data_IF_786387175019
#
_entry.id   IF_786387175019
#
_cell.length_a   1.000
_cell.length_b   1.000
_cell.length_c   1.000
_cell.angle_alpha   90.00
_cell.angle_beta   90.00
_cell.angle_gamma   90.00
#
_symmetry.space_group_name_H-M   'P 1'
#
loop_
_entity.id
_entity.type
_entity.pdbx_description
1 polymer ?
#
# COMPACT_ATOMS: atom_id res chain seq x y z
N UNK A 1 2.54 -12.12 3.81
CA UNK A 1 1.52 -11.05 3.19
C UNK A 1 1.37 -9.73 3.60
N UNK A 2 1.61 -8.91 2.83
CA UNK A 2 1.14 -7.40 3.53
C UNK A 2 0.07 -7.15 4.14
N UNK A 3 0.46 -6.19 5.13
CA UNK A 3 -0.88 -5.75 6.60
C UNK A 3 -1.36 -4.55 5.25
N UNK A 4 -2.57 -5.18 4.97
CA UNK A 4 -3.61 -4.09 4.17
C UNK A 4 -4.65 -3.74 4.55
N UNK A 5 -4.87 -3.51 5.78
CA UNK A 5 -5.97 -3.01 6.27
C UNK A 5 -4.81 -1.68 7.18
N UNK A 6 -3.82 -1.54 7.53
CA UNK A 6 -2.98 -0.48 8.04
C UNK A 6 -2.77 0.49 7.02
N UNK A 7 -2.19 0.00 5.62
CA UNK A 7 -1.81 0.68 4.85
C UNK A 7 -3.15 1.84 4.15
N UNK A 8 -4.39 0.99 4.09
CA UNK A 8 -5.36 1.47 3.65
C UNK A 8 -6.21 2.85 5.13
N UNK A 9 -5.87 2.01 6.63
CA UNK A 9 -5.99 2.95 7.41
C UNK A 9 -4.93 4.20 7.60
N UNK A 10 -3.87 4.35 6.86
CA UNK A 10 -3.26 5.42 7.31
C UNK A 10 -3.33 6.11 5.94
N UNK A 11 -3.48 5.58 5.04
CA UNK A 11 -3.88 6.53 3.53
C UNK A 11 -5.39 7.56 3.66
N UNK A 12 -6.23 7.08 4.58
CA UNK A 12 -6.92 7.64 5.02
C UNK A 12 -7.32 8.53 5.69
N UNK A 13 -6.20 8.52 6.85
CA UNK A 13 -5.69 9.60 7.66
C UNK A 13 -5.01 10.66 6.94
N UNK A 14 -3.94 10.38 5.94
CA UNK A 14 -3.49 11.36 5.24
C UNK A 14 -4.41 11.94 3.82
N UNK A 15 -5.69 10.86 3.38
CA UNK A 15 -6.11 11.69 2.79
C UNK A 15 -6.96 13.06 3.61
N UNK A 16 -7.16 12.91 4.64
CA UNK A 16 -7.68 13.54 5.65
C UNK A 16 -7.28 14.88 5.87
N UNK A 17 -5.81 14.84 6.12
CA UNK A 17 -5.01 15.93 5.94
C UNK A 17 -4.26 16.70 5.51
N UNK A 18 -4.32 16.11 4.14
CA UNK A 18 -4.19 16.94 2.42
C UNK A 18 -4.86 18.21 2.37
N UNK A 19 -3.83 19.14 1.83
CA UNK A 19 -4.59 20.24 1.00
C UNK A 19 -3.99 20.92 -0.29
N UNK A 20 -4.74 21.70 -1.28
CA UNK A 20 -4.29 22.23 -2.05
C UNK A 20 -4.65 21.25 -3.41
N UNK A 21 -3.28 20.99 -4.47
CA UNK A 21 -3.23 20.25 -5.53
C UNK A 21 -3.15 18.92 -5.04
N UNK A 22 -2.70 18.73 -3.95
CA UNK A 22 -2.53 17.35 -3.80
C UNK A 22 -3.71 16.88 -3.54
N UNK A 23 -4.71 17.17 -2.42
CA UNK A 23 -5.86 17.08 -2.51
C UNK A 23 -6.86 16.65 -3.44
N UNK A 24 -6.82 18.19 -4.31
CA UNK A 24 -7.57 17.98 -5.81
C UNK A 24 -7.66 16.98 -6.53
N UNK A 25 -6.41 16.37 -6.49
CA UNK A 25 -5.91 15.19 -7.36
C UNK A 25 -6.39 13.49 -6.93
N UNK A 26 -5.63 13.37 -5.72
CA UNK A 26 -6.74 12.52 -4.58
C UNK A 26 -8.27 12.46 -4.57
N UNK A 27 -9.36 13.59 -4.53
CA UNK A 27 -10.65 13.76 -4.70
C UNK A 27 -10.87 13.15 -6.57
N UNK A 28 -10.03 14.00 -7.27
CA UNK A 28 -10.73 13.95 -8.68
C UNK A 28 -10.61 12.49 -8.97
N UNK A 29 -9.44 11.18 -8.30
CA UNK A 29 -9.01 9.74 -8.67
C UNK A 29 -9.02 9.01 -7.41
N UNK A 30 -10.45 8.84 -6.43
CA UNK A 30 -10.07 8.41 -5.12
C UNK A 30 -9.83 6.78 -5.22
N UNK A 31 -10.45 6.24 -6.45
CA UNK A 31 -10.21 4.64 -6.48
C UNK A 31 -8.81 4.40 -7.06
N UNK A 32 -8.40 5.29 -7.76
CA UNK A 32 -6.40 5.02 -8.21
C UNK A 32 -5.70 5.48 -6.71
N UNK A 33 -5.83 6.32 -5.78
CA UNK A 33 -5.27 6.17 -4.75
C UNK A 33 -5.88 5.02 -3.54
N UNK A 34 -6.83 4.64 -3.52
CA UNK A 34 -6.83 3.28 -2.93
C UNK A 34 -6.11 2.32 -3.52
N UNK A 35 -5.82 2.14 -4.54
CA UNK A 35 -5.44 0.72 -5.14
C UNK A 35 -3.92 1.44 -4.89
N UNK A 36 -3.44 2.20 -5.14
CA UNK A 36 -2.28 2.78 -4.58
C UNK A 36 -1.69 2.42 -3.42
N UNK A 37 -2.64 2.78 -2.18
CA UNK A 37 -2.20 2.04 -1.37
C UNK A 37 -1.54 0.82 -0.87
N UNK A 38 -1.69 0.39 -2.07
CA UNK A 38 -1.02 -1.05 -1.74
C UNK A 38 -0.07 -1.30 -2.41
N UNK A 39 0.90 -0.02 -3.35
CA UNK A 39 1.97 -0.83 -3.64
C UNK A 39 2.19 -1.42 -4.12
N UNK A 40 2.98 -2.22 -4.56
CA UNK A 40 4.00 -3.24 -5.07
C UNK A 40 3.14 -4.90 -4.46
N UNK A 41 2.76 -5.03 -3.62
CA UNK A 41 2.04 -5.88 -2.72
C UNK A 41 0.66 -6.19 -3.37
N UNK A 42 -0.04 -5.36 -4.47
CA UNK A 42 -1.18 -5.65 -5.46
C UNK A 42 -0.99 -6.77 -6.23
N UNK A 43 0.59 -7.25 -6.58
CA UNK A 43 1.20 -8.55 -6.79
C UNK A 43 1.33 -9.63 -6.72
N UNK A 44 0.72 -9.30 -5.92
CA UNK A 44 0.72 -11.14 -4.80
C UNK A 44 -0.46 -11.35 -4.31
N UNK A 45 -1.46 -10.61 -5.16
CA UNK A 45 -2.80 -11.53 -5.30
C UNK A 45 -2.94 -11.70 -6.55
N UNK A 46 -2.19 -11.70 -7.31
CA UNK A 46 -2.25 -12.31 -8.72
C UNK A 46 -1.30 -14.00 -8.66
N UNK A 47 -2.63 -14.64 -8.82
CA UNK A 47 -2.20 -16.31 -8.63
C UNK A 47 -1.83 -16.32 -7.29
N UNK A 48 -2.68 -16.60 -6.26
CA UNK A 48 -2.12 -15.93 -5.01
C UNK A 48 -1.45 -17.73 -4.77
N UNK A 49 -1.66 -18.90 -5.13
CA UNK A 49 -1.78 -19.81 -4.50
C UNK A 49 -0.55 -20.91 -5.39
N UNK A 50 -0.23 -19.71 -6.72
CA UNK A 50 1.12 -20.34 -7.65
C UNK A 50 1.95 -19.64 -7.55
N UNK A 51 3.18 -19.92 -7.68
CA UNK A 51 4.52 -19.00 -8.39
C UNK A 51 4.42 -18.67 -9.51
N UNK A 52 4.78 -17.35 -9.42
CA UNK A 52 4.27 -16.56 -11.04
C UNK A 52 5.32 -15.54 -11.41
N UNK A 53 5.78 -14.69 -12.77
CA UNK A 53 6.86 -13.95 -12.28
C UNK A 53 6.22 -12.28 -12.03
N UNK A 54 5.23 -12.16 -12.21
CA UNK A 54 4.59 -11.19 -11.62
C UNK A 54 4.58 -11.03 -9.81
N UNK A 55 4.69 -11.94 -9.12
CA UNK A 55 5.22 -11.80 -7.60
C UNK A 55 6.48 -11.56 -7.37
N UNK A 56 7.37 -12.08 -8.72
CA UNK A 56 8.71 -11.67 -8.42
C UNK A 56 8.96 -10.26 -8.45
N UNK A 57 8.05 -9.77 -9.46
CA UNK A 57 8.21 -8.24 -9.58
C UNK A 57 8.02 -7.45 -8.24
N UNK A 58 7.12 -8.02 -7.05
CA UNK A 58 6.67 -7.72 -6.28
C UNK A 58 7.90 -7.53 -5.43
N UNK A 59 8.25 -8.81 -5.15
CA UNK A 59 9.68 -8.72 -4.45
C UNK A 59 10.84 -7.97 -4.78
N UNK A 60 10.82 -7.47 -5.71
CA UNK A 60 11.70 -7.21 -6.70
C UNK A 60 11.96 -5.35 -5.98
N UNK A 61 10.28 -5.06 -6.10
CA UNK A 61 10.37 -3.65 -6.21
C UNK A 61 10.52 -3.29 -4.37
N UNK A 62 10.26 -4.52 -3.25
CA UNK A 62 10.59 -4.26 -1.82
C UNK A 62 11.71 -3.89 -1.76
N UNK A 63 12.21 -5.08 -2.41
CA UNK A 63 13.95 -5.10 -2.28
C UNK A 63 14.72 -4.04 -2.40
N UNK A 64 14.49 -2.78 -3.46
CA UNK A 64 15.26 -1.87 -3.94
C UNK A 64 14.96 -0.65 -3.24
N UNK A 65 15.73 0.30 -2.95
CA UNK A 65 15.14 1.51 -3.06
C UNK A 65 14.44 2.62 -3.87
N UNK A 66 13.54 3.18 -3.27
CA UNK A 66 11.90 3.73 -3.88
C UNK A 66 12.39 5.10 -4.71
N UNK A 67 13.43 5.53 -4.64
CA UNK A 67 13.96 6.35 -5.42
C UNK A 67 14.04 6.13 -6.79
N UNK A 68 14.39 5.34 -7.06
CA UNK A 68 14.12 4.78 -8.95
C UNK A 68 13.28 4.66 -9.33
N UNK A 69 12.07 4.21 -8.69
CA UNK A 69 10.91 4.21 -8.78
C UNK A 69 10.17 5.56 -8.96
N UNK A 70 10.27 6.20 -7.76
CA UNK A 70 9.59 7.41 -8.08
C UNK A 70 10.07 8.36 -8.87
N UNK A 71 11.38 8.47 -9.17
CA UNK A 71 12.09 9.12 -10.41
C UNK A 71 11.22 8.61 -11.86
N UNK A 72 11.28 7.65 -11.90
CA UNK A 72 10.54 7.16 -13.24
C UNK A 72 9.20 7.29 -13.03
N UNK A 73 8.21 7.25 -11.99
CA UNK A 73 6.97 7.75 -11.65
C UNK A 73 6.59 9.02 -12.11
N UNK A 74 7.89 10.01 -11.85
CA UNK A 74 7.21 11.40 -12.48
C UNK A 74 7.88 11.82 -13.50
N UNK A 75 8.28 10.66 -13.92
CA UNK A 75 8.75 10.78 -15.81
C UNK A 75 7.80 10.41 -16.10
N UNK A 76 6.91 9.16 -16.14
CA UNK A 76 5.50 8.42 -16.34
C UNK A 76 4.19 9.42 -16.03
N UNK A 77 3.91 10.34 -15.23
CA UNK A 77 3.14 11.09 -14.79
C UNK A 77 3.12 12.16 -16.02
N UNK A 78 4.31 13.48 -16.24
CA UNK A 78 4.48 14.12 -16.99
C UNK A 78 3.99 13.79 -18.53
N UNK A 79 4.17 12.80 -19.41
CA UNK A 79 4.17 12.15 -20.45
C UNK A 79 2.81 11.56 -20.35
N UNK A 80 2.14 11.54 -19.16
CA UNK A 80 0.84 10.91 -19.80
C UNK A 80 -0.63 12.16 -19.77
N UNK A 81 -1.43 11.53 -20.73
CA UNK A 81 -2.37 11.81 -21.09
C UNK A 81 -3.53 12.38 -19.78
N UNK A 82 -3.21 11.67 -18.33
CA UNK A 82 -4.06 11.95 -17.80
C UNK A 82 -3.50 12.20 -16.28
N UNK A 83 -2.47 13.03 -16.32
CA UNK A 83 -1.32 13.14 -15.17
C UNK A 83 -1.91 13.49 -13.85
N UNK A 84 -3.51 14.11 -13.75
CA UNK A 84 -3.83 13.92 -12.21
C UNK A 84 -4.09 12.47 -11.99
N UNK A 85 -4.58 11.53 -12.52
CA UNK A 85 -4.95 10.40 -12.97
C UNK A 85 -3.94 9.53 -11.88
N UNK A 86 -2.64 9.55 -12.51
CA UNK A 86 -1.71 8.79 -12.49
C UNK A 86 -0.59 9.38 -10.81
N UNK A 87 -1.11 10.71 -10.65
CA UNK A 87 -0.59 11.46 -9.90
C UNK A 87 -1.22 10.90 -8.22
N UNK A 88 -2.56 10.79 -8.60
CA UNK A 88 -3.11 10.61 -7.23
C UNK A 88 -3.05 8.70 -7.06
N UNK A 89 -3.10 7.88 -8.22
CA UNK A 89 -1.83 6.62 -7.79
C UNK A 89 -0.61 6.71 -7.23
N UNK A 90 0.24 7.71 -7.72
CA UNK A 90 1.53 7.72 -7.17
C UNK A 90 1.52 8.18 -5.75
N UNK A 91 0.48 8.99 -5.55
CA UNK A 91 0.47 9.22 -3.81
C UNK A 91 0.29 8.75 -2.92
N UNK A 92 -0.91 7.44 -3.20
CA UNK A 92 -1.32 6.13 -2.57
C UNK A 92 0.18 5.40 -2.56
N UNK A 93 0.81 5.05 -3.60
CA UNK A 93 2.14 4.17 -3.86
C UNK A 93 3.21 4.90 -2.55
N UNK A 94 3.07 6.36 -2.31
CA UNK A 94 4.43 7.19 -1.66
C UNK A 94 3.58 6.71 0.06
N UNK A 95 2.37 6.69 0.32
CA UNK A 95 1.48 6.24 1.31
C UNK A 95 2.07 4.92 1.47
N UNK A 96 2.18 3.58 0.92
CA UNK A 96 2.47 2.56 0.92
C UNK A 96 4.01 2.68 1.54
N UNK A 97 4.92 3.03 0.62
CA UNK A 97 5.92 2.92 0.76
C UNK A 97 6.80 3.90 2.11
N UNK A 98 6.28 5.05 2.36
CA UNK A 98 6.39 5.43 3.80
C UNK A 98 5.80 4.73 4.91
N UNK A 99 4.91 3.76 4.95
CA UNK A 99 4.36 2.96 6.32
C UNK A 99 5.49 1.90 5.81
N UNK A 100 6.29 1.39 4.96
CA UNK A 100 6.85 0.22 4.87
C UNK A 100 7.62 0.63 5.07
N UNK A 101 8.86 2.06 5.01
CA UNK A 101 10.11 2.17 5.37
C UNK A 101 9.99 2.60 7.07
N UNK A 102 8.74 2.56 7.37
CA UNK A 102 8.46 3.19 8.95
C UNK A 102 8.67 1.46 9.64
N UNK A 103 7.40 0.78 9.46
CA UNK A 103 7.72 -0.18 10.03
C UNK A 103 8.26 -1.55 10.18
N UNK A 104 8.85 -1.88 8.63
CA UNK A 104 9.58 -2.93 8.77
C UNK A 104 11.15 -3.24 9.47
N UNK A 105 11.88 -2.26 9.75
CA UNK A 105 12.79 -1.93 10.73
C UNK A 105 11.84 -2.84 12.33
N UNK A 106 10.83 -2.67 12.33
CA UNK A 106 10.98 -2.90 13.77
C UNK A 106 9.95 -4.48 13.21
N UNK A 107 9.58 -4.97 12.68
CA UNK A 107 8.48 -5.94 11.64
C UNK A 107 10.16 -6.61 11.98
N UNK A 108 11.01 -6.47 11.35
CA UNK A 108 12.31 -7.27 10.94
C UNK A 108 12.71 -7.74 12.32
N UNK A 109 12.92 -6.67 12.97
CA UNK A 109 13.67 -7.28 14.37
C UNK A 109 12.80 -7.77 15.25
N UNK A 110 11.55 -7.63 15.38
CA UNK A 110 10.68 -8.52 16.31
C UNK A 110 10.79 -10.31 15.98
N UNK A 111 10.58 -10.31 14.32
CA UNK A 111 11.15 -11.19 13.79
C UNK A 111 12.37 -11.99 13.98
N UNK A 112 13.48 -11.44 14.15
CA UNK A 112 14.93 -12.01 14.08
C UNK A 112 15.23 -11.98 15.75
N UNK A 113 13.80 -11.74 16.70
CA UNK A 113 14.25 -11.43 18.40
C UNK A 113 13.22 -12.92 18.89
N UNK A 114 12.40 -12.97 17.87
CA UNK A 114 11.50 -13.97 18.44
C UNK A 114 10.94 -15.32 17.38
N UNK A 115 10.44 -16.45 17.76
CA UNK A 115 9.67 -17.61 17.08
C UNK A 115 8.71 -16.89 15.90
N UNK A 116 7.92 -15.57 15.91
CA UNK A 116 7.28 -15.05 14.94
C UNK A 116 7.99 -14.48 13.65
N UNK A 117 6.90 -15.26 12.38
CA UNK A 117 7.24 -14.85 11.22
C UNK A 117 7.10 -13.30 11.10
N UNK A 118 7.27 -12.74 10.53
CA UNK A 118 7.30 -11.61 9.51
C UNK A 118 6.04 -11.21 9.27
N UNK A 119 5.18 -11.83 8.16
CA UNK A 119 3.80 -12.10 8.15
C UNK A 119 3.34 -12.52 9.20
N UNK A 120 3.26 -13.08 10.14
CA UNK A 120 2.64 -13.10 11.19
C UNK A 120 2.20 -11.96 12.06
N UNK A 121 3.89 -11.53 12.29
CA UNK A 121 3.39 -10.22 13.12
C UNK A 121 2.86 -8.69 12.56
N UNK A 122 2.55 -8.96 10.87
CA UNK A 122 1.88 -7.75 10.08
C UNK A 122 0.79 -8.32 10.57
N UNK A 123 0.05 -9.52 10.60
CA UNK A 123 -1.77 -10.09 10.34
C UNK A 123 -1.84 -9.21 11.73
N UNK A 124 -0.99 -9.57 12.97
CA UNK A 124 -1.28 -9.23 14.62
C UNK A 124 -1.63 -8.03 14.51
N UNK A 125 -0.62 -7.07 13.71
CA UNK A 125 -0.94 -5.39 13.54
C UNK A 125 -1.65 -4.64 12.63
N UNK A 126 -2.45 -5.46 11.80
CA UNK A 126 -3.56 -5.23 11.03
C UNK A 126 -4.87 -5.77 12.00
N UNK A 127 -4.96 -6.98 12.65
CA UNK A 127 -5.75 -7.61 13.67
C UNK A 127 -6.25 -6.09 14.63
N UNK A 128 -5.03 -5.57 15.80
CA UNK A 128 -4.81 -4.57 16.26
C UNK A 128 -5.88 -3.30 16.30
N UNK A 129 -4.90 -3.07 14.98
CA UNK A 129 -5.37 -1.93 14.19
C UNK A 129 -6.94 -2.00 13.96
N UNK A 130 -7.91 -2.95 13.39
CA UNK A 130 -9.19 -3.16 13.26
C UNK A 130 -10.11 -3.44 14.46
N UNK A 131 -9.47 -3.95 15.62
CA UNK A 131 -10.09 -4.00 16.73
C UNK A 131 -10.14 -2.35 17.44
N UNK A 132 -9.04 -1.68 17.23
CA UNK A 132 -8.81 -0.23 17.99
C UNK A 132 -10.03 0.37 16.87
N UNK A 133 -9.98 0.12 15.65
CA UNK A 133 -10.95 1.13 15.42
C UNK A 133 -12.67 0.69 15.32
N UNK A 134 -12.78 -0.43 16.33
CA UNK A 134 -14.16 -1.45 16.49
C UNK A 134 -14.43 -2.14 15.41
N UNK A 135 -13.68 -2.76 14.65
CA UNK A 135 -14.08 -3.36 13.61
C UNK A 135 -13.66 -4.55 14.09
N UNK A 136 -14.45 -6.08 13.56
CA UNK A 136 -14.28 -6.94 13.40
C UNK A 136 -13.35 -7.85 12.64
N UNK A 137 -11.98 -8.40 13.05
CA UNK A 137 -10.79 -8.61 12.03
C UNK A 137 -11.46 -10.14 11.08
N UNK A 138 -12.17 -10.97 11.96
CA UNK A 138 -12.76 -11.87 11.10
C UNK A 138 -13.82 -11.50 9.77
N UNK A 139 -14.37 -10.72 9.96
CA UNK A 139 -15.72 -10.23 9.05
C UNK A 139 -15.51 -9.25 8.34
N UNK A 140 -14.35 -8.16 8.84
CA UNK A 140 -14.54 -7.19 8.26
C UNK A 140 -13.63 -7.35 6.92
N UNK A 141 -14.09 -6.85 5.23
CA UNK A 141 -13.72 -7.16 4.17
C UNK A 141 -12.20 -5.77 4.19
N UNK A 142 -11.26 -6.46 4.16
CA UNK A 142 -9.79 -5.02 3.93
C UNK A 142 -9.62 -5.26 2.29
N UNK A 143 -10.31 -5.79 1.56
CA UNK A 143 -10.26 -5.41 0.42
C UNK A 143 -11.40 -4.50 -0.65
N UNK A 144 -12.24 -4.41 0.04
CA UNK A 144 -13.57 -3.54 -0.55
C UNK A 144 -13.55 -2.67 -1.03
N UNK A 145 -12.31 -1.77 -0.27
CA UNK A 145 -12.09 -0.65 -0.80
C UNK A 145 -11.12 -0.72 -2.44
N UNK A 146 -10.61 -2.16 -2.63
CA UNK A 146 -9.98 -2.27 -4.25
C UNK A 146 -11.15 -2.15 -5.14
N UNK A 147 -11.03 -1.38 -5.94
CA UNK A 147 -12.13 -0.88 -6.88
C UNK A 147 -11.69 -1.42 -8.31
N UNK A 148 -11.25 -1.95 -9.18
CA UNK A 148 -10.83 -2.57 -10.49
C UNK A 148 -11.94 -1.50 -11.84
N UNK A 149 -12.49 -0.93 -11.32
CA UNK A 149 -13.13 0.11 -12.22
C UNK A 149 -12.50 1.66 -12.32
N UNK A 150 -11.73 2.19 -13.62
CA UNK A 150 -11.60 2.97 -14.05
C UNK A 150 -12.14 3.99 -14.12
#
# INVERSE_FOLDING_TARGET
>A
MPSTYAHYRLGQQVRQALSGPQREAVEAWPALYLIGLHGPDILFYYHPLSSHPVKAVGHLLHGRPGRGFFRHACQVIRESQRPEAALAYAYGVLNHFALDMTCHPYVNGTAAASDLTHTKIEVEFDRSLMVADGLDPVTYDQTGHIQATL
#
